data_IF_784795431808
#
_entry.id   IF_784795431808
#
_cell.length_a   1.000
_cell.length_b   1.000
_cell.length_c   1.000
_cell.angle_alpha   90.00
_cell.angle_beta   90.00
_cell.angle_gamma   90.00
#
_symmetry.space_group_name_H-M   'P 1'
#
loop_
_entity.id
_entity.type
_entity.pdbx_description
1 polymer ?
#
# COMPACT_ATOMS: atom_id res chain seq x y z
N UNK A 1 3.97 2.52 -7.38
CA UNK A 1 4.36 1.87 -8.46
C UNK A 1 3.42 1.85 -9.71
N UNK A 2 3.32 1.52 -11.19
CA UNK A 2 2.51 1.80 -11.97
C UNK A 2 2.67 0.35 -12.37
N UNK A 3 1.97 -0.29 -13.38
CA UNK A 3 2.02 -1.12 -14.14
C UNK A 3 3.40 -1.35 -15.28
N UNK A 4 4.02 -0.02 -15.34
CA UNK A 4 5.30 0.20 -15.78
C UNK A 4 6.63 0.82 -15.23
N UNK A 5 6.32 0.36 -13.94
CA UNK A 5 7.28 0.00 -13.16
C UNK A 5 8.04 -1.40 -13.33
N UNK A 6 9.67 -1.22 -13.32
CA UNK A 6 10.53 -2.16 -13.68
C UNK A 6 10.16 -3.91 -13.10
N UNK A 7 9.81 -2.87 -11.91
CA UNK A 7 9.68 -5.01 -11.01
C UNK A 7 8.24 -5.80 -11.60
N UNK A 8 7.91 -4.27 -11.70
CA UNK A 8 6.13 -5.07 -12.52
C UNK A 8 5.94 -5.60 -14.04
N UNK A 9 6.77 -5.11 -14.65
CA UNK A 9 7.10 -5.57 -15.91
C UNK A 9 7.44 -7.05 -16.10
N UNK A 10 8.88 -6.82 -15.04
CA UNK A 10 10.06 -7.86 -15.34
C UNK A 10 9.13 -9.26 -14.16
N UNK A 11 8.28 -8.91 -13.54
CA UNK A 11 7.45 -9.93 -12.64
C UNK A 11 5.96 -10.43 -14.02
N UNK A 12 5.88 -9.92 -14.23
CA UNK A 12 4.85 -10.09 -15.76
C UNK A 12 5.03 -10.86 -16.70
N UNK A 13 6.62 -10.81 -16.80
CA UNK A 13 7.00 -11.26 -18.00
C UNK A 13 7.89 -12.82 -17.23
N UNK A 14 7.90 -12.65 -16.60
CA UNK A 14 8.43 -13.98 -15.67
C UNK A 14 6.94 -15.27 -15.48
N UNK A 15 5.69 -14.61 -15.01
CA UNK A 15 4.40 -14.78 -14.99
C UNK A 15 3.76 -15.68 -16.75
N UNK A 16 4.11 -14.45 -17.57
CA UNK A 16 3.98 -15.19 -18.71
C UNK A 16 4.69 -16.00 -19.40
N UNK A 17 6.25 -16.22 -19.04
CA UNK A 17 6.80 -17.05 -19.73
C UNK A 17 6.39 -18.78 -18.89
N UNK A 18 6.04 -18.64 -17.77
CA UNK A 18 5.45 -19.88 -17.04
C UNK A 18 4.19 -20.61 -17.53
N UNK A 19 3.29 -19.61 -18.58
CA UNK A 19 2.04 -19.73 -19.31
C UNK A 19 0.91 -19.17 -18.24
N UNK A 20 1.53 -18.30 -17.35
CA UNK A 20 0.01 -18.29 -16.27
C UNK A 20 0.14 -16.70 -16.85
N UNK A 21 -1.35 -16.18 -16.19
CA UNK A 21 -1.93 -14.89 -16.24
C UNK A 21 -1.46 -14.10 -15.11
N UNK A 22 -0.97 -12.92 -15.55
CA UNK A 22 -0.53 -12.01 -14.92
C UNK A 22 -1.81 -10.72 -14.85
N UNK A 23 -2.09 -9.99 -13.69
CA UNK A 23 -2.92 -9.13 -13.49
C UNK A 23 -2.44 -7.76 -12.88
N UNK A 24 -2.19 -6.45 -12.88
CA UNK A 24 -1.82 -5.33 -12.09
C UNK A 24 -2.37 -4.80 -11.21
N UNK A 25 -3.04 -4.31 -10.23
CA UNK A 25 -4.00 -3.58 -9.39
C UNK A 25 -3.17 -2.69 -9.22
N UNK A 26 -3.45 -1.18 -9.44
CA UNK A 26 -3.46 0.01 -9.09
C UNK A 26 -4.03 0.05 -7.88
N UNK A 27 -3.46 0.72 -6.70
CA UNK A 27 -3.98 2.20 -5.75
C UNK A 27 -4.89 3.15 -6.50
N UNK A 28 -5.85 3.33 -6.18
CA UNK A 28 -6.80 4.49 -6.47
C UNK A 28 -5.90 5.72 -6.95
N UNK A 29 -5.97 6.34 -7.77
CA UNK A 29 -5.31 7.68 -8.47
C UNK A 29 -4.02 7.18 -8.51
N UNK A 30 -3.38 5.79 -8.54
CA UNK A 30 -1.75 5.90 -8.88
C UNK A 30 -2.01 5.02 -10.01
N UNK A 31 -2.49 4.83 -10.81
CA UNK A 31 -3.37 4.05 -12.25
C UNK A 31 -3.14 4.98 -13.73
N UNK A 32 -2.62 6.50 -13.77
CA UNK A 32 -2.33 7.45 -14.61
C UNK A 32 -3.92 8.30 -14.52
N UNK A 33 -4.79 8.04 -13.73
CA UNK A 33 -6.27 8.82 -13.84
C UNK A 33 -6.69 8.92 -12.71
N UNK A 34 -7.55 9.88 -12.63
CA UNK A 34 -8.25 10.74 -11.29
C UNK A 34 -9.20 9.89 -10.97
N UNK A 35 -9.44 9.14 -9.70
CA UNK A 35 -10.59 8.11 -8.96
C UNK A 35 -11.65 8.98 -9.15
N UNK A 36 -13.33 8.77 -9.06
CA UNK A 36 -14.21 9.16 -8.60
C UNK A 36 -14.23 9.76 -7.17
N UNK A 37 -14.01 8.59 -6.12
CA UNK A 37 -14.12 9.24 -5.01
C UNK A 37 -13.16 10.26 -4.10
N UNK A 38 -13.28 10.78 -3.04
CA UNK A 38 -12.77 11.46 -2.05
C UNK A 38 -11.20 10.93 -1.84
N UNK A 39 -11.69 9.80 -1.18
CA UNK A 39 -10.55 8.62 -0.64
C UNK A 39 -9.69 8.36 -1.84
N UNK A 40 -8.95 7.94 -1.90
CA UNK A 40 -7.45 8.05 -2.67
C UNK A 40 -6.15 6.83 -2.43
N UNK A 41 -5.17 7.13 -2.65
CA UNK A 41 -4.02 5.92 -1.81
C UNK A 41 -4.10 5.75 -0.47
N UNK A 42 -4.29 4.95 0.35
CA UNK A 42 -4.25 4.06 1.54
C UNK A 42 -3.86 3.40 1.57
N UNK A 43 -2.56 3.07 2.74
CA UNK A 43 -2.14 1.75 3.12
C UNK A 43 -3.18 1.01 4.21
N UNK A 44 -4.05 1.51 4.58
CA UNK A 44 -4.76 0.27 5.15
C UNK A 44 -6.10 0.60 4.57
N UNK A 45 -6.56 0.53 3.50
CA UNK A 45 -7.91 0.59 2.04
C UNK A 45 -7.40 -1.01 2.32
N UNK A 46 -7.91 -2.18 2.40
CA UNK A 46 -7.86 -3.49 2.20
C UNK A 46 -9.13 -4.24 1.63
N UNK A 47 -9.90 -2.83 1.37
CA UNK A 47 -11.45 -3.48 0.76
C UNK A 47 -11.59 -3.67 -1.13
N UNK A 48 -10.49 -2.49 -1.24
CA UNK A 48 -10.26 -2.77 -2.81
C UNK A 48 -9.11 -3.95 -3.06
N UNK A 49 -8.51 -4.42 -2.78
CA UNK A 49 -7.82 -5.70 -3.07
C UNK A 49 -8.87 -6.99 -2.58
N UNK A 50 -9.74 -6.91 -1.90
CA UNK A 50 -10.64 -7.78 -1.67
C UNK A 50 -11.68 -7.78 -3.09
N UNK A 51 -11.93 -6.50 -3.63
CA UNK A 51 -12.90 -6.86 -4.40
C UNK A 51 -12.09 -7.53 -5.72
N UNK A 52 -11.05 -6.98 -5.75
CA UNK A 52 -10.46 -7.72 -7.43
C UNK A 52 -10.12 -9.04 -6.93
N UNK A 53 -10.00 -9.69 -5.83
CA UNK A 53 -9.48 -10.94 -5.45
C UNK A 53 -10.66 -12.00 -5.41
N UNK A 54 -11.77 -11.47 -5.01
CA UNK A 54 -13.15 -12.37 -5.28
C UNK A 54 -13.41 -11.78 -6.66
N UNK A 55 -13.47 -10.41 -7.01
CA UNK A 55 -13.86 -10.81 -8.96
C UNK A 55 -13.16 -11.77 -9.46
N UNK A 56 -11.92 -11.67 -9.27
CA UNK A 56 -11.35 -13.06 -9.91
C UNK A 56 -11.33 -14.57 -9.71
N UNK A 57 -11.78 -14.84 -8.65
CA UNK A 57 -11.88 -15.98 -7.91
C UNK A 57 -13.61 -16.21 -8.50
N UNK A 58 -14.86 -15.33 -8.53
CA UNK A 58 -15.85 -15.52 -8.69
C UNK A 58 -16.10 -15.76 -10.32
N UNK A 59 -14.84 -15.56 -11.28
CA UNK A 59 -14.75 -15.49 -12.72
C UNK A 59 -14.20 -16.60 -12.84
N UNK A 60 -12.97 -17.28 -12.76
CA UNK A 60 -12.64 -18.58 -12.72
C UNK A 60 -12.32 -19.18 -11.22
N UNK A 61 -13.52 -20.19 -10.64
CA UNK A 61 -13.22 -20.54 -9.16
C UNK A 61 -12.20 -21.73 -9.33
N UNK A 62 -11.98 -22.35 -10.60
CA UNK A 62 -11.22 -23.38 -10.86
C UNK A 62 -9.67 -22.82 -10.54
N UNK A 63 -9.31 -21.68 -10.99
CA UNK A 63 -8.06 -21.21 -11.13
C UNK A 63 -7.31 -21.04 -10.06
N UNK A 64 -6.16 -21.11 -9.40
CA UNK A 64 -5.53 -21.06 -8.50
C UNK A 64 -5.59 -19.35 -8.47
N UNK A 65 -5.56 -18.72 -7.48
CA UNK A 65 -4.94 -17.43 -7.72
C UNK A 65 -3.32 -17.16 -6.55
N UNK A 66 -2.72 -16.58 -6.52
CA UNK A 66 -1.67 -15.91 -6.31
C UNK A 66 -1.27 -14.38 -6.28
N UNK A 67 -1.21 -13.91 -4.92
CA UNK A 67 -1.09 -12.74 -4.87
C UNK A 67 0.67 -12.11 -4.45
N UNK A 68 0.74 -11.11 -5.10
CA UNK A 68 2.25 -10.52 -4.41
C UNK A 68 2.01 -8.95 -4.84
N UNK A 69 2.71 -8.52 -3.25
CA UNK A 69 2.20 -7.43 -3.01
C UNK A 69 3.72 -6.77 -2.67
N UNK A 70 4.39 -5.11 -2.87
CA UNK A 70 5.49 -5.13 -2.88
C UNK A 70 5.04 -3.75 -2.09
N UNK A 71 6.45 -2.76 -0.85
CA UNK A 71 6.09 -1.79 -0.51
C UNK A 71 4.80 -2.07 0.31
N UNK A 72 3.79 -0.59 0.55
CA UNK A 72 3.17 -0.71 0.83
C UNK A 72 1.54 -1.41 -0.13
N UNK A 73 1.59 -1.95 -0.94
CA UNK A 73 1.11 -3.55 -0.94
C UNK A 73 1.20 -4.42 -0.42
N UNK A 74 2.31 -4.48 0.00
CA UNK A 74 2.66 -5.74 0.61
C UNK A 74 2.05 -5.37 2.02
N UNK A 75 2.23 -4.35 2.63
CA UNK A 75 1.54 -3.91 4.09
C UNK A 75 -0.70 -4.11 3.60
N UNK A 76 -0.80 -3.58 2.69
CA UNK A 76 -2.44 -3.83 2.10
C UNK A 76 -2.68 -5.49 2.33
N UNK A 77 -1.58 -6.15 1.43
CA UNK A 77 -1.86 -7.34 0.96
C UNK A 77 -2.03 -8.49 2.56
N UNK A 78 -0.88 -7.72 3.18
CA UNK A 78 -0.97 -9.04 4.57
C UNK A 78 -1.73 -8.39 5.38
N UNK A 79 -2.24 -7.28 5.69
CA UNK A 79 -3.45 -7.10 6.43
C UNK A 79 -4.45 -7.53 6.28
N UNK A 80 -5.09 -7.76 4.46
CA UNK A 80 -6.06 -8.04 4.01
C UNK A 80 -5.89 -9.84 4.63
N UNK A 81 -5.18 -10.55 4.36
CA UNK A 81 -4.56 -12.02 4.81
C UNK A 81 -5.13 -11.85 6.18
N UNK A 82 -4.58 -10.66 7.20
CA UNK A 82 -4.77 -11.52 8.57
C UNK A 82 -6.59 -10.99 8.56
N UNK A 83 -6.90 -9.87 8.26
CA UNK A 83 -8.71 -9.76 8.04
C UNK A 83 -9.01 -11.11 7.73
N UNK A 84 -8.80 -11.33 6.58
CA UNK A 84 -9.62 -12.33 5.72
C UNK A 84 -9.87 -14.33 6.74
N UNK A 85 -8.06 -14.37 6.94
CA UNK A 85 -7.85 -15.26 7.22
C UNK A 85 -7.94 -16.62 6.90
N UNK A 86 -9.26 -17.50 6.94
CA UNK A 86 -9.32 -18.79 6.11
C UNK A 86 -10.32 -18.63 4.57
N UNK A 87 -10.63 -17.56 5.01
CA UNK A 87 -11.54 -17.03 4.17
C UNK A 87 -11.20 -16.42 2.62
N UNK A 88 -9.85 -15.97 3.01
CA UNK A 88 -9.31 -15.31 1.63
C UNK A 88 -8.67 -16.89 0.43
N UNK A 89 -9.29 -16.23 -0.23
CA UNK A 89 -9.19 -17.38 -1.68
C UNK A 89 -8.03 -17.37 -2.54
N UNK A 90 -6.82 -17.05 -1.78
CA UNK A 90 -5.65 -17.78 -2.71
C UNK A 90 -4.87 -18.90 -2.42
N UNK A 91 -4.42 -19.66 -3.28
CA UNK A 91 -3.24 -20.39 -2.88
C UNK A 91 -2.03 -20.01 -2.40
N UNK A 92 -1.57 -19.05 -2.60
CA UNK A 92 -0.35 -18.48 -1.75
C UNK A 92 -0.30 -16.93 -2.15
N UNK A 93 0.71 -16.06 -1.16
CA UNK A 93 0.81 -14.84 -1.12
C UNK A 93 2.58 -14.77 -0.90
N UNK A 94 3.21 -13.11 -1.62
CA UNK A 94 4.52 -13.05 -1.27
C UNK A 94 4.20 -11.22 -1.43
N UNK A 95 5.22 -11.28 -0.07
CA UNK A 95 5.16 -9.78 -0.12
C UNK A 95 6.16 -9.35 0.32
N UNK A 96 7.19 -8.35 -0.33
CA UNK A 96 7.82 -8.05 -0.61
C UNK A 96 8.83 -6.31 0.13
N UNK A 97 9.30 -6.82 0.74
CA UNK A 97 10.41 -4.84 1.26
C UNK A 97 8.78 -4.10 1.96
N UNK A 98 7.89 -4.91 3.06
CA UNK A 98 6.88 -4.23 3.18
C UNK A 98 7.35 -3.19 4.68
N UNK A 99 6.61 -2.09 5.00
CA UNK A 99 6.61 -1.22 6.02
C UNK A 99 5.58 -1.81 7.14
N UNK A 100 6.19 -3.30 7.86
CA UNK A 100 5.53 -3.36 8.70
C UNK A 100 4.41 -2.40 9.87
N UNK A 101 5.39 -1.59 10.21
CA UNK A 101 4.57 -0.51 10.73
C UNK A 101 4.88 0.99 10.58
N UNK A 102 3.55 1.07 9.87
CA UNK A 102 3.66 2.45 9.45
C UNK A 102 4.69 4.07 9.81
N UNK A 103 4.34 4.13 11.05
CA UNK A 103 4.64 5.42 12.14
C UNK A 103 6.17 5.42 11.79
N UNK A 104 6.53 3.90 12.62
CA UNK A 104 8.41 3.78 12.33
C UNK A 104 8.98 4.01 10.89
N UNK A 105 8.17 3.98 10.07
CA UNK A 105 8.55 4.14 8.83
C UNK A 105 8.68 5.67 8.21
N UNK A 106 7.47 6.14 8.41
CA UNK A 106 7.18 7.44 8.41
C UNK A 106 8.60 8.37 9.25
N UNK A 107 8.81 8.34 10.42
CA UNK A 107 9.75 8.88 11.76
C UNK A 107 11.30 8.52 10.66
N UNK A 108 11.32 7.31 10.30
CA UNK A 108 12.90 6.85 9.75
C UNK A 108 12.91 7.58 7.68
N UNK A 109 11.81 7.97 7.39
CA UNK A 109 12.37 8.88 6.15
C UNK A 109 12.27 10.68 6.12
N UNK A 110 11.52 10.74 7.71
CA UNK A 110 12.26 12.29 8.03
C UNK A 110 13.60 12.32 8.61
N UNK A 111 14.39 11.51 8.45
CA UNK A 111 16.04 11.14 9.12
C UNK A 111 17.07 11.42 7.69
N UNK A 112 18.14 12.03 8.56
CA UNK A 112 19.29 11.91 7.01
C UNK A 112 19.01 12.15 5.80
N UNK A 113 19.49 11.10 4.96
CA UNK A 113 19.39 10.63 3.51
C UNK A 113 18.16 10.62 3.13
N UNK A 114 17.38 9.84 3.91
CA UNK A 114 16.28 9.19 3.72
C UNK A 114 15.38 10.34 3.54
N UNK A 115 15.70 11.73 3.95
CA UNK A 115 14.28 13.07 3.65
C UNK A 115 14.67 13.14 1.91
N UNK A 116 15.44 13.07 1.50
CA UNK A 116 15.70 13.44 0.11
C UNK A 116 14.24 12.75 -0.59
N UNK A 117 14.52 11.40 -0.41
CA UNK A 117 13.67 10.08 -0.57
C UNK A 117 12.17 10.29 -0.02
N UNK A 118 11.94 10.68 0.64
CA UNK A 118 10.85 11.48 1.45
C UNK A 118 9.89 12.63 0.60
N UNK A 119 10.98 13.42 0.28
CA UNK A 119 10.75 14.72 -0.93
C UNK A 119 9.76 14.22 -1.75
N UNK A 120 10.68 13.39 -2.28
CA UNK A 120 10.31 12.48 -3.67
C UNK A 120 8.83 12.10 -3.98
N UNK A 121 8.31 11.48 -2.56
CA UNK A 121 7.63 10.53 -2.41
C UNK A 121 5.87 11.63 -2.20
N UNK A 122 6.29 12.32 -1.40
CA UNK A 122 5.90 13.52 -0.67
C UNK A 122 5.29 14.45 -2.01
N UNK A 123 6.28 14.45 -2.77
CA UNK A 123 5.70 15.58 -3.79
C UNK A 123 4.96 14.87 -4.97
N UNK A 124 5.32 13.30 -5.13
CA UNK A 124 4.39 12.97 -6.24
C UNK A 124 2.64 12.90 -5.39
N UNK A 125 2.49 12.38 -3.97
CA UNK A 125 1.47 12.79 -3.27
C UNK A 125 0.45 14.06 -3.53
N UNK A 126 1.43 14.87 -3.16
CA UNK A 126 0.62 16.21 -3.31
C UNK A 126 0.16 16.23 -4.83
N UNK A 127 1.45 15.95 -5.81
CA UNK A 127 0.74 16.28 -7.36
C UNK A 127 -0.65 15.69 -7.75
N UNK A 128 -0.72 14.52 -7.11
CA UNK A 128 -1.89 13.33 -7.00
C UNK A 128 -3.05 14.32 -6.52
N UNK A 129 -2.86 14.69 -5.27
CA UNK A 129 -4.15 15.28 -4.77
C UNK A 129 -4.03 17.06 -5.36
N UNK A 130 -3.37 17.51 -5.95
CA UNK A 130 -3.92 18.89 -6.47
C UNK A 130 -4.28 18.26 -8.00
N UNK A 131 -3.80 17.29 -8.90
CA UNK A 131 -4.65 16.79 -9.63
C UNK A 131 -6.19 16.65 -9.44
N UNK A 132 -6.55 15.98 -8.51
CA UNK A 132 -7.62 15.57 -8.19
C UNK A 132 -8.35 16.77 -7.35
N UNK A 133 -8.23 17.66 -6.55
CA UNK A 133 -9.18 18.61 -5.86
C UNK A 133 -8.97 20.45 -6.54
N UNK A 134 -8.06 20.34 -7.81
CA UNK A 134 -8.50 21.40 -8.78
C UNK A 134 -9.35 21.65 -8.75
N UNK A 135 -10.40 21.09 -9.32
CA UNK A 135 -11.60 21.12 -9.55
C UNK A 135 -12.72 20.55 -9.04
N UNK A 136 -12.25 20.22 -7.21
CA UNK A 136 -13.13 19.97 -6.29
C UNK A 136 -13.41 20.41 -4.78
N UNK A 137 -14.69 21.12 -4.14
CA UNK A 137 -14.24 21.41 -2.82
C UNK A 137 -14.69 20.86 -1.74
N UNK A 138 -14.48 19.28 -2.08
CA UNK A 138 -14.74 18.50 -0.90
C UNK A 138 -13.23 18.14 -0.23
N UNK A 139 -12.24 18.49 -0.40
CA UNK A 139 -10.77 18.07 -0.16
C UNK A 139 -10.51 18.54 1.48
N UNK A 140 -9.96 17.98 2.38
CA UNK A 140 -9.71 17.97 3.54
C UNK A 140 -8.80 19.55 3.90
N UNK A 141 -8.10 19.83 2.75
CA UNK A 141 -6.84 20.79 2.91
C UNK A 141 -7.02 21.46 1.68
N UNK A 142 -7.27 22.91 1.39
CA UNK A 142 -6.78 23.72 0.55
C UNK A 142 -5.67 23.51 -0.43
N UNK A 143 -5.58 23.92 -1.56
CA UNK A 143 -4.12 23.83 -2.52
C UNK A 143 -3.10 24.88 -2.01
N UNK A 144 -3.50 25.77 -1.54
CA UNK A 144 -2.25 27.02 -1.14
C UNK A 144 -1.96 26.48 0.53
N UNK A 145 -2.21 25.51 1.25
CA UNK A 145 -2.04 25.15 2.26
C UNK A 145 -1.20 24.04 2.25
N UNK A 146 -1.29 22.97 0.84
CA UNK A 146 -0.39 21.79 0.77
C UNK A 146 1.14 21.85 0.80
N UNK A 147 1.94 23.17 0.40
CA UNK A 147 3.13 23.69 0.50
C UNK A 147 3.46 23.24 1.73
N UNK A 148 2.80 23.35 2.92
CA UNK A 148 2.96 24.17 4.48
C UNK A 148 3.22 22.27 4.87
N UNK A 149 2.67 21.01 4.09
CA UNK A 149 3.19 19.64 4.71
C UNK A 149 4.24 19.28 4.17
N UNK A 150 5.16 19.28 5.21
CA UNK A 150 6.63 18.82 5.08
C UNK A 150 7.23 17.71 4.72
N UNK A 151 6.56 16.47 5.87
CA UNK A 151 6.66 14.94 5.76
C UNK A 151 5.34 14.58 6.00
N UNK A 152 5.26 13.03 6.02
CA UNK A 152 4.52 12.34 5.90
C UNK A 152 3.46 12.40 7.00
N UNK A 153 4.22 12.82 8.65
CA UNK A 153 2.88 12.72 9.53
C UNK A 153 2.25 13.98 9.02
N UNK A 154 2.33 14.88 8.47
CA UNK A 154 2.04 15.96 8.57
C UNK A 154 0.59 15.91 7.30
N UNK A 155 1.77 15.22 6.19
CA UNK A 155 -0.14 15.03 4.82
C UNK A 155 -0.62 13.93 5.50
N UNK A 156 -0.27 12.78 5.88
CA UNK A 156 -1.30 11.56 6.67
C UNK A 156 -2.32 12.07 7.61
N UNK A 157 -1.83 12.97 8.28
CA UNK A 157 -2.78 13.57 9.50
C UNK A 157 -3.81 14.29 8.98
N UNK A 158 -3.05 15.35 7.88
CA UNK A 158 -4.29 16.42 7.61
C UNK A 158 -5.38 15.97 6.13
N UNK A 159 -4.56 14.87 4.98
CA UNK A 159 -5.35 14.63 4.18
C UNK A 159 -5.96 13.05 4.33
N UNK A 160 -4.55 12.01 4.59
CA UNK A 160 -4.83 10.85 4.32
C UNK A 160 -5.85 10.30 5.09
N UNK A 161 -5.81 10.15 6.67
CA UNK A 161 -6.62 9.92 7.84
C UNK A 161 -8.04 10.62 7.65
N UNK A 162 -8.25 11.99 7.34
CA UNK A 162 -9.64 12.43 7.35
C UNK A 162 -10.65 11.84 5.57
N UNK A 163 -9.44 11.38 4.90
CA UNK A 163 -10.32 11.09 3.48
C UNK A 163 -10.65 9.62 3.68
N UNK A 164 -10.25 8.72 4.71
CA UNK A 164 -10.69 7.67 5.00
C UNK A 164 -11.29 6.74 6.19
N UNK A 165 -11.72 8.23 7.19
CA UNK A 165 -12.47 7.94 8.14
C UNK A 165 -11.35 7.78 9.22
N UNK A 166 -9.69 8.08 9.48
CA UNK A 166 -9.34 7.69 10.80
C UNK A 166 -9.64 9.80 11.41
N UNK A 167 -9.42 9.23 12.97
CA UNK A 167 -9.34 10.19 13.96
C UNK A 167 -7.64 11.00 13.48
N UNK A 168 -7.17 10.85 13.28
CA UNK A 168 -5.58 11.10 12.65
C UNK A 168 -4.62 10.34 12.39
N UNK A 169 -3.36 10.97 12.39
CA UNK A 169 -1.96 10.28 11.56
C UNK A 169 -1.83 8.97 12.70
N UNK A 170 -1.95 9.13 14.05
CA UNK A 170 -1.74 8.15 15.22
C UNK A 170 -2.86 6.65 14.70
N UNK A 171 -3.97 7.16 14.67
CA UNK A 171 -5.05 6.39 14.21
C UNK A 171 -4.78 5.19 13.02
N UNK A 172 -4.50 6.28 12.27
CA UNK A 172 -4.48 5.87 10.36
C UNK A 172 -2.96 4.86 10.69
N UNK A 173 -1.50 4.72 11.33
CA UNK A 173 -0.36 4.20 11.16
C UNK A 173 -1.14 3.00 12.00
N UNK A 174 -1.72 3.10 13.23
CA UNK A 174 -2.63 1.86 13.98
C UNK A 174 -2.95 1.21 13.62
N UNK A 175 -3.97 0.98 12.72
CA UNK A 175 -5.14 0.57 12.18
C UNK A 175 -4.75 0.64 10.62
N UNK A 176 -3.71 0.70 9.91
CA UNK A 176 -3.43 0.55 8.86
C UNK A 176 -1.89 -0.27 8.64
N UNK A 177 -1.14 -0.21 9.31
CA UNK A 177 0.06 -1.50 9.97
C UNK A 177 -0.50 -2.77 9.89
N UNK A 178 -0.02 -3.49 8.98
CA UNK A 178 -0.04 -4.78 8.90
C UNK A 178 0.11 -5.54 10.19
N UNK A 179 1.65 -5.10 10.43
CA UNK A 179 2.21 -6.35 11.87
C UNK A 179 1.27 -6.59 12.66
N UNK A 180 -0.01 -6.00 13.45
CA UNK A 180 -1.06 -6.56 14.50
C UNK A 180 -1.79 -7.87 13.52
N UNK A 181 -1.80 -7.85 12.28
CA UNK A 181 -2.53 -9.32 11.38
C UNK A 181 -1.88 -10.02 10.91
N UNK A 182 -0.44 -10.39 11.50
CA UNK A 182 0.41 -11.28 10.44
C UNK A 182 0.24 -12.66 11.43
N UNK A 183 -0.08 -13.26 12.45
CA UNK A 183 -0.60 -13.77 13.21
C UNK A 183 -1.96 -14.71 12.85
N UNK A 184 -2.75 -14.08 12.21
CA UNK A 184 -4.06 -14.38 11.52
C UNK A 184 -4.27 -14.61 10.51
N UNK A 185 -2.77 -14.65 9.70
CA UNK A 185 -2.85 -15.12 8.36
C UNK A 185 -2.76 -16.37 8.03
N UNK A 186 -3.43 -17.20 7.24
CA UNK A 186 -3.67 -18.78 7.11
C UNK A 186 -3.61 -19.05 5.43
N UNK A 187 -3.33 -18.47 4.75
CA UNK A 187 -2.58 -18.53 3.37
C UNK A 187 -0.81 -18.97 3.93
N UNK A 188 -0.37 -20.09 2.38
CA UNK A 188 0.98 -19.93 2.86
C UNK A 188 1.60 -17.99 2.03
N UNK A 189 2.70 -18.21 2.97
CA UNK A 189 2.47 -16.76 2.78
C UNK A 189 4.57 -16.72 3.03
N UNK A 190 5.12 -16.09 1.68
CA UNK A 190 6.19 -15.53 1.73
C UNK A 190 6.51 -13.93 2.22
N UNK A 191 7.36 -13.89 2.87
CA UNK A 191 7.72 -12.28 3.49
C UNK A 191 9.56 -12.52 2.95
N UNK A 192 9.66 -11.31 2.08
CA UNK A 192 10.88 -11.07 1.72
C UNK A 192 11.46 -9.52 1.97
N UNK A 193 12.71 -9.67 2.50
CA UNK A 193 12.89 -8.46 2.93
C UNK A 193 14.49 -8.49 2.98
N UNK A 194 14.89 -7.05 2.72
CA UNK A 194 16.17 -6.66 2.47
C UNK A 194 16.85 -6.82 4.49
N UNK A 195 17.72 -7.20 4.99
CA UNK A 195 18.40 -6.98 6.52
C UNK A 195 18.86 -5.67 6.25
N UNK A 196 19.10 -5.34 5.18
CA UNK A 196 19.91 -3.62 4.78
C UNK A 196 18.77 -2.71 4.63
N UNK A 197 17.91 -3.13 4.25
CA UNK A 197 16.62 -2.00 4.31
C UNK A 197 16.71 -0.66 5.06
N UNK A 198 16.80 0.95 3.98
CA UNK A 198 17.67 1.87 5.28
C UNK A 198 16.21 2.50 5.25
N UNK A 199 15.23 2.14 5.07
CA UNK A 199 14.14 2.90 4.95
C UNK A 199 13.38 1.88 6.57
N UNK A 200 13.73 0.96 6.66
CA UNK A 200 13.42 -0.02 8.05
C UNK A 200 14.70 -0.74 9.02
N UNK A 201 13.96 -0.07 10.24
CA UNK A 201 14.37 -0.38 11.33
C UNK A 201 14.36 -2.30 11.35
N UNK A 202 15.60 -2.77 11.92
CA UNK A 202 15.54 -4.44 12.11
C UNK A 202 14.21 -4.70 13.59
N UNK A 203 13.94 -3.58 14.17
CA UNK A 203 13.15 -4.15 15.47
C UNK A 203 11.70 -4.23 14.69
N UNK A 204 11.34 -3.54 13.51
CA UNK A 204 10.00 -3.17 12.99
C UNK A 204 9.88 -4.26 12.13
N UNK A 205 11.02 -5.57 11.79
CA UNK A 205 10.20 -6.77 10.73
C UNK A 205 9.75 -7.71 12.18
N UNK A 206 9.09 -8.49 11.82
CA UNK A 206 8.47 -9.79 12.24
C UNK A 206 9.73 -10.81 13.01
N UNK A 207 9.97 -11.25 13.88
CA UNK A 207 10.31 -12.45 14.16
C UNK A 207 9.85 -13.42 13.59
N UNK A 208 10.13 -14.42 13.16
CA UNK A 208 9.61 -15.51 12.63
C UNK A 208 8.64 -16.41 13.60
N UNK A 209 8.06 -17.48 13.12
CA UNK A 209 7.41 -17.86 14.23
C UNK A 209 8.01 -18.53 15.28
#
# INVERSE_FOLDING_TARGET
GSSDSHYALCLLAVVARRGWRGAVMHFRGRGGQVNRLARGYCAGDTADLAHVVDWLHRREPATPLAVIGYWLGGNVLLKWLGEAGRAAPLRAAVAVSVPFVLDTVARRLNRGFSRLYQFHLLSELKHSYRAKFSTRTDGPVSLDRLASLRDFHAFDDQITAPLHGYAGVHDYYARASCRPYLRRIRVPTLILHASDDPFMLPEALPTPP
#
